data_IF_633308407468
#
_entry.id   IF_633308407468
#
_cell.length_a   1.000
_cell.length_b   1.000
_cell.length_c   1.000
_cell.angle_alpha   90.00
_cell.angle_beta   90.00
_cell.angle_gamma   90.00
#
_symmetry.space_group_name_H-M   'P 1'
#
loop_
_entity.id
_entity.type
_entity.pdbx_description
1 polymer ?
#
# COMPACT_ATOMS: atom_id res chain seq x y z
N UNK A 1 39.73 0.22 -1.70
CA UNK A 1 39.95 1.39 -1.83
C UNK A 1 39.83 2.23 -3.64
N UNK A 2 41.17 1.54 -3.62
CA UNK A 2 41.42 1.69 -5.69
C UNK A 2 40.53 1.88 -6.51
N UNK A 3 39.41 0.62 -6.12
CA UNK A 3 38.72 0.61 -7.50
C UNK A 3 37.62 1.44 -6.92
N UNK A 4 37.29 1.73 -5.98
CA UNK A 4 36.13 2.79 -5.50
C UNK A 4 36.29 3.90 -6.13
N UNK A 5 37.67 4.58 -5.85
CA UNK A 5 38.02 5.75 -5.90
C UNK A 5 38.61 5.98 -7.44
N UNK A 6 38.81 4.79 -8.24
CA UNK A 6 39.23 5.14 -9.80
C UNK A 6 38.62 5.33 -10.79
N UNK A 7 36.81 4.28 -10.10
CA UNK A 7 35.97 3.61 -11.28
C UNK A 7 34.44 4.51 -10.38
N UNK A 8 34.11 4.00 -8.93
CA UNK A 8 33.42 4.13 -8.40
C UNK A 8 32.74 5.68 -8.29
N UNK A 9 33.30 6.00 -7.72
CA UNK A 9 33.18 7.68 -6.90
C UNK A 9 33.31 9.13 -8.22
N UNK A 10 33.81 8.50 -9.36
CA UNK A 10 33.49 9.89 -10.08
C UNK A 10 32.18 9.36 -11.35
N UNK A 11 31.75 8.15 -10.75
CA UNK A 11 29.81 7.71 -10.94
C UNK A 11 28.94 8.58 -10.04
N UNK A 12 29.70 8.56 -9.18
CA UNK A 12 28.65 8.71 -7.97
C UNK A 12 28.65 10.54 -8.23
N UNK A 13 29.86 10.93 -8.28
CA UNK A 13 29.82 12.30 -8.33
C UNK A 13 28.86 12.74 -9.69
N UNK A 14 29.14 12.40 -10.41
CA UNK A 14 27.83 12.82 -11.17
C UNK A 14 26.38 12.44 -11.43
N UNK A 15 26.47 11.62 -10.88
CA UNK A 15 24.58 11.35 -10.03
C UNK A 15 24.32 11.85 -8.90
N UNK A 16 25.35 12.47 -8.08
CA UNK A 16 25.11 13.48 -7.23
C UNK A 16 24.74 14.44 -8.03
N UNK A 17 25.62 15.24 -8.78
CA UNK A 17 25.47 16.60 -9.19
C UNK A 17 24.55 16.76 -10.15
N UNK A 18 23.80 15.73 -10.83
CA UNK A 18 22.51 15.18 -11.72
C UNK A 18 21.61 15.46 -11.03
N UNK A 19 21.05 14.77 -9.94
CA UNK A 19 20.14 15.06 -8.74
C UNK A 19 20.00 16.22 -7.96
N UNK A 20 21.55 17.02 -7.96
CA UNK A 20 21.52 18.42 -7.34
C UNK A 20 22.04 17.91 -5.59
N UNK A 21 22.32 17.00 -5.13
CA UNK A 21 22.69 16.69 -4.51
C UNK A 21 23.99 17.07 -3.65
N UNK A 22 25.04 17.63 -4.68
CA UNK A 22 26.26 17.90 -4.37
C UNK A 22 26.20 19.46 -3.32
N UNK A 23 25.20 19.93 -3.29
CA UNK A 23 24.75 21.53 -2.66
C UNK A 23 24.60 20.94 -0.95
N UNK A 24 24.23 19.95 -0.73
CA UNK A 24 24.28 19.31 0.91
C UNK A 24 25.79 19.02 0.97
N UNK A 25 26.71 18.73 0.26
CA UNK A 25 28.23 18.83 0.39
C UNK A 25 28.71 20.09 1.35
N UNK A 26 27.95 21.05 1.11
CA UNK A 26 28.17 22.49 1.75
C UNK A 26 27.45 22.70 3.01
N UNK A 27 26.73 22.19 3.66
CA UNK A 27 25.88 22.12 4.77
C UNK A 27 27.03 21.61 5.64
N UNK A 28 27.16 22.61 7.03
CA UNK A 28 28.09 22.63 7.55
C UNK A 28 27.63 21.49 8.96
N UNK A 29 26.36 21.62 9.20
CA UNK A 29 25.69 20.41 9.84
C UNK A 29 25.56 19.07 9.08
N UNK A 30 25.61 18.89 8.40
CA UNK A 30 25.75 17.86 7.91
C UNK A 30 27.18 16.99 7.88
N UNK A 31 27.61 18.17 7.63
CA UNK A 31 29.68 17.75 7.77
C UNK A 31 29.51 17.33 9.14
N UNK A 32 29.55 17.91 10.11
CA UNK A 32 29.34 17.90 11.55
C UNK A 32 28.96 16.23 11.68
N UNK A 33 27.79 15.99 11.71
CA UNK A 33 27.23 14.75 11.74
C UNK A 33 28.06 13.28 11.15
N UNK A 34 28.59 13.77 9.96
CA UNK A 34 29.59 12.39 9.00
C UNK A 34 30.75 12.78 9.88
N UNK A 35 31.35 13.96 10.01
CA UNK A 35 32.69 14.13 10.45
C UNK A 35 32.38 12.76 12.31
N UNK A 36 31.36 12.51 12.91
CA UNK A 36 30.95 11.34 13.91
C UNK A 36 31.72 10.10 13.71
N UNK A 37 31.34 9.68 12.16
CA UNK A 37 31.33 8.40 11.74
C UNK A 37 32.84 8.14 11.22
N UNK A 38 33.45 6.93 11.64
CA UNK A 38 34.80 6.97 11.00
C UNK A 38 35.26 6.42 10.19
N UNK A 39 34.47 7.06 8.94
CA UNK A 39 33.94 6.42 7.52
C UNK A 39 34.71 8.02 7.17
N UNK A 40 35.77 8.40 6.00
CA UNK A 40 35.87 9.49 5.44
C UNK A 40 34.72 9.22 3.73
N UNK A 41 33.72 9.20 3.91
CA UNK A 41 32.96 9.92 2.87
C UNK A 41 32.42 11.17 2.77
N UNK A 42 31.78 11.88 1.52
CA UNK A 42 31.53 12.89 1.85
C UNK A 42 29.83 12.64 1.94
N UNK A 43 28.91 13.52 2.02
CA UNK A 43 27.36 14.20 3.06
C UNK A 43 26.73 13.18 1.55
N UNK A 44 26.61 13.68 0.28
CA UNK A 44 25.99 13.33 -0.64
C UNK A 44 25.64 11.73 -0.72
N UNK A 45 27.09 11.47 -0.62
CA UNK A 45 26.91 9.79 -1.20
C UNK A 45 26.30 9.27 -0.08
N UNK A 46 26.27 9.82 1.38
CA UNK A 46 25.32 9.09 2.49
C UNK A 46 24.12 9.05 2.34
N UNK A 47 23.27 10.41 1.80
CA UNK A 47 22.08 10.60 1.44
C UNK A 47 21.79 9.76 0.19
N UNK A 48 22.66 9.58 -0.84
CA UNK A 48 22.11 9.21 -2.21
C UNK A 48 22.06 7.41 -2.24
N UNK A 49 22.88 7.06 -1.17
CA UNK A 49 23.03 5.55 -0.70
C UNK A 49 22.01 5.50 0.32
N UNK A 50 21.71 6.09 1.45
CA UNK A 50 20.48 5.55 2.02
C UNK A 50 19.07 5.87 1.12
N UNK A 51 18.91 7.18 0.52
CA UNK A 51 17.57 7.04 -0.36
C UNK A 51 17.60 5.96 -1.41
N UNK A 52 18.75 4.88 -2.47
CA UNK A 52 18.34 4.10 -3.16
C UNK A 52 18.26 2.54 -1.94
N UNK A 53 18.91 2.73 -0.97
CA UNK A 53 18.75 1.65 0.41
C UNK A 53 16.91 1.77 0.75
N UNK A 54 16.55 2.84 1.49
CA UNK A 54 14.89 3.28 1.38
C UNK A 54 14.21 2.58 0.09
N UNK A 55 14.71 3.36 -1.16
CA UNK A 55 14.01 2.94 -2.60
C UNK A 55 13.97 0.95 -2.38
N UNK A 56 15.12 0.44 -2.51
CA UNK A 56 15.25 -0.62 -2.59
C UNK A 56 14.46 -1.63 -1.10
N UNK A 57 14.43 -1.06 0.06
CA UNK A 57 13.84 -1.39 1.27
C UNK A 57 12.60 -1.19 0.71
N UNK A 58 11.68 -0.54 0.19
CA UNK A 58 10.36 -0.23 -0.69
C UNK A 58 9.95 -1.21 -1.39
N UNK A 59 11.44 -2.22 -2.14
CA UNK A 59 10.70 -2.79 -3.44
C UNK A 59 10.83 -3.74 -2.66
N UNK A 60 11.20 -4.44 -1.83
CA UNK A 60 11.60 -5.79 -1.02
C UNK A 60 10.49 -6.57 -0.67
N UNK A 61 9.62 -5.80 -0.06
CA UNK A 61 8.51 -5.60 0.17
C UNK A 61 7.85 -7.05 0.36
N UNK A 62 8.73 -7.95 1.10
CA UNK A 62 8.39 -9.30 1.53
C UNK A 62 7.47 -9.59 2.35
N UNK A 63 6.36 -10.37 2.65
CA UNK A 63 5.42 -10.45 3.59
C UNK A 63 4.48 -9.22 3.49
N UNK A 64 4.51 -8.03 3.23
CA UNK A 64 3.14 -6.95 3.28
C UNK A 64 2.49 -7.10 2.33
N UNK A 65 2.20 -8.58 1.95
CA UNK A 65 0.68 -8.54 0.93
C UNK A 65 -0.15 -9.43 2.07
N UNK A 66 0.79 -9.85 2.66
CA UNK A 66 -0.06 -11.61 3.52
C UNK A 66 -0.37 -10.45 4.79
N UNK A 67 0.33 -9.59 5.82
CA UNK A 67 -0.18 -8.42 6.86
C UNK A 67 -1.38 -7.68 6.32
N UNK A 68 -1.51 -7.10 4.82
CA UNK A 68 -2.81 -6.24 4.75
C UNK A 68 -3.97 -7.23 4.62
N UNK A 69 -3.25 -8.39 3.84
CA UNK A 69 -4.77 -9.17 3.85
C UNK A 69 -5.08 -10.21 5.25
N UNK A 70 -4.14 -10.10 6.29
CA UNK A 70 -4.74 -11.01 7.83
C UNK A 70 -5.18 -9.35 8.67
N UNK A 71 -5.08 -8.24 8.58
CA UNK A 71 -5.32 -6.95 8.91
C UNK A 71 -6.84 -6.58 8.47
N UNK A 72 -7.28 -6.57 7.42
CA UNK A 72 -8.11 -6.71 6.14
C UNK A 72 -9.02 -7.83 6.62
N UNK A 73 -8.62 -9.15 6.98
CA UNK A 73 -9.87 -9.85 7.24
C UNK A 73 -10.12 -10.04 8.54
N UNK A 74 -8.74 -9.99 9.88
CA UNK A 74 -9.09 -10.32 11.20
C UNK A 74 -10.09 -9.49 11.93
N UNK A 75 -9.69 -8.47 12.19
CA UNK A 75 -10.64 -7.62 12.70
C UNK A 75 -12.12 -7.12 12.19
N UNK A 76 -12.87 -6.67 11.23
CA UNK A 76 -13.47 -6.91 10.32
C UNK A 76 -14.39 -8.64 10.80
N UNK A 77 -13.85 -9.45 10.40
CA UNK A 77 -14.55 -10.94 10.75
C UNK A 77 -15.02 -10.74 12.35
N UNK A 78 -13.57 -10.38 13.28
CA UNK A 78 -14.39 -10.57 14.96
C UNK A 78 -15.38 -9.44 15.13
N UNK A 79 -15.50 -8.14 14.42
CA UNK A 79 -16.42 -7.25 14.54
C UNK A 79 -17.84 -7.97 13.85
N UNK A 80 -17.61 -8.22 12.71
CA UNK A 80 -19.25 -9.12 11.94
C UNK A 80 -19.58 -10.10 13.48
N UNK A 81 -18.69 -10.91 13.63
CA UNK A 81 -19.07 -11.76 14.84
C UNK A 81 -19.79 -11.20 15.97
N UNK A 82 -19.14 -10.05 16.42
CA UNK A 82 -19.46 -9.48 17.62
C UNK A 82 -21.03 -8.75 16.93
N UNK A 83 -21.25 -8.05 15.63
CA UNK A 83 -22.31 -7.69 15.41
C UNK A 83 -23.51 -8.58 15.07
N UNK A 84 -23.27 -9.90 14.87
CA UNK A 84 -24.20 -11.33 14.89
C UNK A 84 -24.78 -11.55 15.96
N UNK A 85 -24.21 -11.46 16.99
CA UNK A 85 -24.15 -11.83 18.77
C UNK A 85 -25.65 -10.40 19.23
N UNK A 86 -25.53 -9.37 18.51
CA UNK A 86 -26.87 -7.95 18.82
C UNK A 86 -27.49 -8.42 18.48
N UNK A 87 -29.18 -7.49 19.07
CA UNK A 87 -30.45 -7.56 18.34
C UNK A 87 -29.79 -6.51 17.45
N UNK A 88 -29.56 -5.26 17.45
CA UNK A 88 -29.38 -3.97 16.43
C UNK A 88 -28.81 -4.32 15.42
N UNK A 89 -29.37 -4.46 14.27
CA UNK A 89 -28.86 -4.86 13.02
C UNK A 89 -28.26 -3.39 12.40
N UNK A 90 -27.77 -2.56 13.14
CA UNK A 90 -27.48 -1.30 12.44
C UNK A 90 -25.73 -1.39 11.88
N UNK A 91 -25.35 -2.09 12.49
CA UNK A 91 -23.78 -2.49 12.42
C UNK A 91 -23.82 -3.95 11.27
N UNK A 92 -24.83 -4.49 10.93
CA UNK A 92 -24.59 -5.27 10.16
C UNK A 92 -24.45 -5.23 8.51
N UNK A 93 -25.45 -3.59 8.16
CA UNK A 93 -25.12 -3.09 7.03
C UNK A 93 -23.82 -3.10 6.63
N UNK A 94 -22.91 -2.35 7.70
CA UNK A 94 -21.56 -1.58 7.71
C UNK A 94 -20.58 -2.99 6.85
N UNK A 95 -21.01 -4.27 8.14
CA UNK A 95 -19.93 -5.36 7.62
C UNK A 95 -20.18 -5.81 6.43
N UNK A 96 -21.37 -6.30 6.49
CA UNK A 96 -21.94 -6.95 4.72
C UNK A 96 -21.41 -6.05 3.81
N UNK A 97 -21.50 -4.53 3.92
CA UNK A 97 -20.88 -3.52 2.66
C UNK A 97 -19.40 -3.76 2.83
N UNK A 98 -18.55 -3.99 4.18
CA UNK A 98 -17.35 -4.21 3.79
C UNK A 98 -16.44 -5.33 2.90
N UNK A 99 -17.64 -6.12 3.32
CA UNK A 99 -17.35 -8.27 2.80
C UNK A 99 -17.36 -8.06 1.18
N UNK A 100 -18.75 -7.10 0.93
CA UNK A 100 -18.83 -7.38 -0.55
C UNK A 100 -17.89 -5.91 -1.80
N UNK A 101 -17.35 -4.94 -0.87
CA UNK A 101 -16.15 -4.05 -1.26
C UNK A 101 -14.78 -4.79 -0.89
N UNK A 102 -14.40 -5.39 0.32
CA UNK A 102 -13.33 -5.79 -0.17
C UNK A 102 -13.09 -7.03 -0.81
N UNK A 103 -14.08 -8.10 -0.85
CA UNK A 103 -13.76 -9.05 -2.22
C UNK A 103 -13.73 -8.80 -3.36
N UNK A 104 -14.48 -7.71 -3.87
CA UNK A 104 -14.01 -6.55 -5.45
C UNK A 104 -13.33 -6.10 -5.11
N UNK A 105 -12.15 -5.56 -4.34
CA UNK A 105 -10.70 -5.27 -4.27
C UNK A 105 -10.12 -6.20 -4.47
N UNK A 106 -9.96 -7.09 -3.49
CA UNK A 106 -9.52 -8.92 -3.45
C UNK A 106 -9.11 -9.60 -4.68
N UNK A 107 -10.33 -9.44 -5.55
CA UNK A 107 -10.25 -9.75 -6.95
C UNK A 107 -9.53 -8.99 -7.62
N UNK A 108 -9.66 -7.88 -7.30
CA UNK A 108 -8.83 -6.86 -8.47
C UNK A 108 -7.56 -6.62 -8.35
N UNK A 109 -7.11 -6.47 -7.16
CA UNK A 109 -5.57 -6.66 -6.43
C UNK A 109 -5.01 -8.39 -7.11
N UNK A 110 -5.56 -9.20 -7.10
CA UNK A 110 -5.16 -10.52 -7.56
C UNK A 110 -4.89 -10.19 -8.96
N UNK A 111 -4.95 -9.36 -9.80
CA UNK A 111 -5.25 -9.13 -11.16
C UNK A 111 -3.74 -8.52 -12.07
N UNK A 112 -4.09 -6.98 -10.68
CA UNK A 112 -3.42 -5.54 -10.85
C UNK A 112 -1.85 -5.97 -10.29
N UNK A 113 -2.23 -6.18 -9.10
CA UNK A 113 -1.66 -6.37 -7.81
C UNK A 113 0.24 -6.96 -8.50
N UNK A 114 0.30 -7.45 -8.98
CA UNK A 114 2.02 -7.78 -9.50
C UNK A 114 2.39 -6.30 -10.10
N UNK A 115 1.45 -5.85 -10.86
CA UNK A 115 1.86 -4.28 -11.63
C UNK A 115 1.93 -3.05 -10.34
N UNK A 116 0.68 -3.52 -9.46
CA UNK A 116 1.15 -2.45 -8.36
C UNK A 116 2.53 -2.47 -7.55
N UNK A 117 2.67 -3.42 -7.39
CA UNK A 117 3.88 -3.56 -6.12
C UNK A 117 5.07 -3.34 -6.34
N UNK A 118 5.59 -2.63 -8.03
CA UNK A 118 6.65 -2.00 -8.38
C UNK A 118 6.53 -0.78 -7.93
N UNK A 119 5.14 0.16 -7.18
CA UNK A 119 4.52 1.22 -6.85
C UNK A 119 5.44 1.41 -5.56
N UNK A 120 6.20 2.45 -5.23
CA UNK A 120 6.48 2.47 -4.20
C UNK A 120 5.51 3.11 -2.88
N UNK A 121 5.48 2.25 -1.43
CA UNK A 121 4.19 2.58 -1.11
C UNK A 121 2.76 2.12 -0.93
N UNK A 122 2.66 0.94 -2.10
CA UNK A 122 1.77 0.40 -2.73
C UNK A 122 0.69 -0.14 -1.31
N UNK A 123 1.57 -0.94 -0.86
CA UNK A 123 1.23 -1.91 0.64
C UNK A 123 0.72 -0.92 1.58
N UNK A 124 1.25 0.10 1.45
CA UNK A 124 0.46 0.97 3.03
C UNK A 124 -0.44 1.98 2.66
N UNK A 125 -0.49 2.35 1.07
CA UNK A 125 -1.80 2.69 0.79
C UNK A 125 -3.02 1.85 0.85
N UNK A 126 -2.44 0.17 0.33
CA UNK A 126 -3.63 -0.69 0.66
C UNK A 126 -3.90 -0.96 2.05
N UNK A 127 -2.86 -1.13 2.30
CA UNK A 127 -3.51 -1.28 4.14
C UNK A 127 -4.13 0.26 4.71
N UNK A 128 -3.83 1.34 4.70
CA UNK A 128 -4.26 2.69 5.15
C UNK A 128 -5.89 2.53 4.50
N UNK A 129 -6.22 2.13 2.92
CA UNK A 129 -7.33 1.76 2.27
C UNK A 129 -8.13 0.29 2.99
N UNK A 130 -8.34 -0.46 3.81
CA UNK A 130 -8.27 -1.37 4.65
C UNK A 130 -8.96 -0.74 5.86
N UNK A 131 -8.21 -0.25 6.72
CA UNK A 131 -8.46 0.99 7.89
C UNK A 131 -9.58 1.90 7.31
N UNK A 132 -9.15 1.99 6.63
CA UNK A 132 -10.81 3.35 6.25
C UNK A 132 -12.00 2.55 5.97
N UNK A 133 -11.54 1.52 5.05
CA UNK A 133 -13.01 0.19 5.01
C UNK A 133 -13.78 0.05 5.75
N UNK A 134 -13.12 -0.63 7.09
CA UNK A 134 -13.50 -1.33 8.21
C UNK A 134 -13.53 -0.51 9.46
N UNK A 135 -13.15 0.52 9.39
CA UNK A 135 -12.72 1.79 10.08
C UNK A 135 -14.51 2.37 11.01
N UNK A 136 -15.44 2.38 12.05
CA UNK A 136 -16.35 2.15 12.35
C UNK A 136 -17.14 3.61 12.65
N UNK A 137 -16.13 4.69 12.43
CA UNK A 137 -16.98 6.01 12.40
C UNK A 137 -16.67 6.44 10.95
N UNK A 138 -16.11 5.92 10.22
CA UNK A 138 -15.80 7.08 8.91
C UNK A 138 -16.71 5.89 7.87
N UNK A 139 -17.32 4.82 7.91
CA UNK A 139 -18.30 3.85 7.31
C UNK A 139 -17.69 3.69 6.05
N UNK A 140 -16.07 3.67 5.72
CA UNK A 140 -15.75 3.98 4.22
C UNK A 140 -16.34 3.14 3.43
N UNK A 141 -16.53 1.43 3.83
CA UNK A 141 -17.22 0.74 2.72
C UNK A 141 -18.78 0.90 2.79
N UNK A 142 -19.47 1.69 3.34
CA UNK A 142 -20.69 1.93 2.77
C UNK A 142 -20.24 3.06 1.68
N UNK A 143 -19.93 4.30 2.22
CA UNK A 143 -19.21 5.55 1.28
C UNK A 143 -19.03 5.02 -0.08
N UNK A 144 -17.69 3.87 0.12
CA UNK A 144 -17.24 3.03 -1.57
C UNK A 144 -18.85 2.21 -2.14
N UNK A 145 -19.77 1.82 -1.43
CA UNK A 145 -20.34 1.24 -1.88
C UNK A 145 -21.33 1.61 -2.53
N UNK A 146 -21.90 2.38 -1.77
CA UNK A 146 -22.91 3.29 -2.27
C UNK A 146 -22.53 4.30 -3.56
N UNK A 147 -21.45 4.47 -3.86
CA UNK A 147 -20.89 5.73 -5.13
C UNK A 147 -20.20 4.96 -5.87
N UNK A 148 -19.77 3.29 -5.83
CA UNK A 148 -19.07 2.85 -7.33
C UNK A 148 -19.33 1.70 -7.01
N UNK A 149 -19.81 1.11 -6.14
CA UNK A 149 -20.49 -0.69 -6.18
C UNK A 149 -21.89 -1.04 -6.90
N UNK A 150 -22.57 0.09 -5.59
CA UNK A 150 -24.02 -0.38 -6.01
C UNK A 150 -24.59 0.19 -7.90
N UNK A 151 -24.12 1.24 -7.62
CA UNK A 151 -24.23 1.80 -9.23
C UNK A 151 -24.07 0.68 -10.91
N UNK A 152 -22.68 -0.01 -10.36
CA UNK A 152 -22.26 -1.13 -11.29
C UNK A 152 -23.14 -2.18 -11.05
N UNK A 153 -23.44 -2.64 -9.71
CA UNK A 153 -23.90 -3.90 -9.42
C UNK A 153 -25.69 -4.05 -9.88
N UNK A 154 -26.06 -2.52 -9.65
CA UNK A 154 -27.90 -2.53 -10.36
C UNK A 154 -27.78 -2.91 -11.84
N UNK A 155 -27.04 -2.43 -12.68
CA UNK A 155 -26.69 -2.15 -14.16
C UNK A 155 -26.79 -3.72 -14.98
N UNK A 156 -26.26 -4.81 -13.62
CA UNK A 156 -25.74 -5.93 -14.27
C UNK A 156 -26.76 -6.79 -13.47
N UNK A 157 -27.15 -6.68 -12.14
CA UNK A 157 -28.49 -7.12 -11.37
C UNK A 157 -29.67 -8.04 -12.31
N UNK A 158 -30.26 -7.57 -13.40
CA UNK A 158 -31.21 -8.16 -13.80
C UNK A 158 -30.94 -9.26 -14.94
N UNK A 159 -29.16 -9.49 -15.62
CA UNK A 159 -28.88 -10.25 -16.64
C UNK A 159 -28.20 -11.20 -15.67
N UNK A 160 -27.47 -10.96 -14.30
CA UNK A 160 -27.27 -12.55 -13.59
C UNK A 160 -28.18 -12.71 -13.52
N UNK A 161 -29.23 -12.41 -12.53
CA UNK A 161 -30.46 -13.06 -12.24
C UNK A 161 -31.14 -13.67 -13.20
N UNK A 162 -31.07 -13.12 -14.26
CA UNK A 162 -31.62 -13.94 -15.45
C UNK A 162 -30.84 -15.51 -16.07
N UNK A 163 -29.88 -14.63 -15.77
CA UNK A 163 -28.68 -16.35 -15.96
C UNK A 163 -28.75 -17.46 -15.09
N UNK A 164 -28.84 -16.88 -13.62
CA UNK A 164 -28.59 -17.99 -12.70
C UNK A 164 -29.77 -18.54 -12.48
N UNK A 165 -31.47 -17.91 -13.01
CA UNK A 165 -32.64 -18.92 -12.74
C UNK A 165 -32.52 -19.46 -14.12
N UNK A 166 -32.08 -19.30 -14.96
CA UNK A 166 -32.23 -20.47 -16.08
C UNK A 166 -31.09 -21.71 -16.05
N UNK A 167 -30.42 -21.36 -15.26
CA UNK A 167 -28.97 -22.62 -14.67
C UNK A 167 -30.10 -23.17 -14.05
N UNK A 168 -30.53 -22.79 -13.01
CA UNK A 168 -31.04 -23.30 -11.57
C UNK A 168 -32.27 -24.07 -11.92
N UNK A 169 -33.14 -23.73 -13.25
CA UNK A 169 -34.30 -24.34 -14.10
C UNK A 169 -34.07 -25.64 -14.81
N UNK A 170 -32.53 -25.94 -14.83
CA UNK A 170 -32.30 -27.00 -16.04
C UNK A 170 -31.78 -28.12 -15.11
#
# INVERSE_FOLDING_TARGET
MEIYTEKVAPILDKVCKTVHLDALDENENLQALVKKIPIPVKPSHIILSLSAVLVLLSLLNVGSSLICNIVGFIYPAYMSFKALETTDNKDDKQWLTYWVVYSLFTVMDSFIGFTLSFIPFYYFLKLAFFVYLFHPKTLGAVVVYDKVVQPLLKKYESDIDQNINKLASK
#
